data_IF_212261726591
#
_entry.id   IF_212261726591
#
_cell.length_a   1.000
_cell.length_b   1.000
_cell.length_c   1.000
_cell.angle_alpha   90.00
_cell.angle_beta   90.00
_cell.angle_gamma   90.00
#
_symmetry.space_group_name_H-M   'P 1'
#
loop_
_entity.id
_entity.type
_entity.pdbx_description
1 polymer ?
#
# COMPACT_ATOMS: atom_id res chain seq x y z
N UNK A 1 1.91 16.77 16.25
CA UNK A 1 1.55 16.72 17.65
C UNK A 1 0.94 18.33 17.53
N UNK A 2 2.04 19.64 16.86
CA UNK A 2 2.00 21.19 17.98
C UNK A 2 0.20 21.24 16.71
N UNK A 3 0.00 20.79 15.50
CA UNK A 3 -1.00 21.08 14.78
C UNK A 3 -2.43 20.33 15.05
N UNK A 4 -2.77 19.18 16.19
CA UNK A 4 -3.46 18.54 16.60
C UNK A 4 -3.62 19.34 17.98
N UNK A 5 -2.57 19.87 18.89
CA UNK A 5 -2.35 20.59 19.77
C UNK A 5 -3.42 21.87 19.09
N UNK A 6 -2.75 22.24 18.54
CA UNK A 6 -3.71 23.93 18.35
C UNK A 6 -5.11 23.97 17.84
N UNK A 7 -5.44 22.87 17.03
CA UNK A 7 -6.94 22.67 17.02
C UNK A 7 -7.79 21.98 17.88
N UNK A 8 -6.93 21.04 18.82
CA UNK A 8 -7.59 20.43 20.14
C UNK A 8 -8.16 21.74 21.04
N UNK A 9 -7.13 22.53 21.62
CA UNK A 9 -7.26 23.97 22.11
C UNK A 9 -8.05 24.95 21.43
N UNK A 10 -8.35 24.99 19.85
CA UNK A 10 -9.19 26.01 19.25
C UNK A 10 -10.52 25.22 19.92
N UNK A 11 -11.33 23.92 20.15
CA UNK A 11 -12.11 23.68 19.65
C UNK A 11 -12.44 22.79 21.59
N UNK A 12 -11.80 23.19 22.25
CA UNK A 12 -11.80 23.06 23.89
C UNK A 12 -11.82 21.06 23.77
N UNK A 13 -11.12 20.84 22.88
CA UNK A 13 -11.00 19.17 22.93
C UNK A 13 -9.89 18.61 24.11
N UNK A 14 -10.45 17.45 24.17
CA UNK A 14 -9.00 17.21 25.19
C UNK A 14 -8.08 16.37 23.60
N UNK A 15 -6.77 16.43 24.36
CA UNK A 15 -5.58 15.66 23.07
C UNK A 15 -5.04 14.73 24.38
N UNK A 16 -4.92 13.19 23.96
CA UNK A 16 -4.01 12.14 24.10
C UNK A 16 -2.80 12.04 23.63
N UNK A 17 -1.69 12.00 24.01
CA UNK A 17 -0.21 11.38 23.15
C UNK A 17 0.00 9.96 23.19
N UNK A 18 -0.47 8.77 22.62
CA UNK A 18 0.39 7.40 22.80
C UNK A 18 1.19 7.15 21.93
N UNK A 19 2.28 6.71 22.74
CA UNK A 19 3.54 6.69 22.01
C UNK A 19 3.48 4.61 22.02
N UNK A 20 3.59 4.71 20.92
CA UNK A 20 3.90 3.20 19.80
C UNK A 20 4.94 3.28 19.07
N UNK A 21 6.24 4.11 19.12
CA UNK A 21 7.67 3.93 18.22
C UNK A 21 7.86 2.44 18.49
N UNK A 22 7.85 1.71 19.89
CA UNK A 22 8.37 0.49 19.77
C UNK A 22 7.67 -0.46 18.99
N UNK A 23 6.34 -0.39 19.31
CA UNK A 23 5.95 -1.18 18.21
C UNK A 23 5.52 -1.25 17.06
N UNK A 24 5.53 0.32 16.07
CA UNK A 24 6.67 0.31 14.79
C UNK A 24 7.47 -0.43 14.69
N UNK A 25 8.21 0.46 15.25
CA UNK A 25 9.98 -0.70 14.76
C UNK A 25 9.54 -2.48 14.86
N UNK A 26 8.95 -2.95 15.94
CA UNK A 26 9.28 -4.45 15.96
C UNK A 26 8.58 -4.92 15.04
N UNK A 27 7.31 -4.10 14.76
CA UNK A 27 6.22 -4.90 13.78
C UNK A 27 6.52 -4.37 12.53
N UNK A 28 6.04 -3.02 12.29
CA UNK A 28 6.41 -2.66 10.77
C UNK A 28 7.67 -2.13 10.51
N UNK A 29 8.78 -1.51 11.42
CA UNK A 29 9.97 -1.61 10.46
C UNK A 29 10.52 -2.70 10.03
N UNK A 30 10.73 -3.59 11.29
CA UNK A 30 11.65 -4.84 10.89
C UNK A 30 10.68 -5.96 10.01
N UNK A 31 9.77 -6.20 9.89
CA UNK A 31 8.64 -6.23 8.66
C UNK A 31 9.54 -6.03 6.93
N UNK A 32 9.51 -4.96 7.09
CA UNK A 32 9.81 -3.92 6.13
C UNK A 32 10.98 -4.59 5.30
N UNK A 33 12.29 -4.07 6.27
CA UNK A 33 13.74 -4.95 6.67
C UNK A 33 13.43 -6.29 6.20
N UNK A 34 12.99 -7.01 6.74
CA UNK A 34 13.10 -8.39 6.64
C UNK A 34 12.62 -8.57 4.90
N UNK A 35 11.84 -8.19 4.48
CA UNK A 35 11.21 -8.17 3.05
C UNK A 35 12.16 -7.77 2.17
N UNK A 36 12.44 -6.27 2.21
CA UNK A 36 14.00 -5.91 1.65
C UNK A 36 15.31 -6.69 1.35
N UNK A 37 15.46 -7.57 2.39
CA UNK A 37 16.41 -8.29 2.62
C UNK A 37 16.19 -9.40 1.52
N UNK A 38 14.77 -9.91 1.44
CA UNK A 38 14.84 -10.83 0.71
C UNK A 38 13.98 -10.73 -1.11
N UNK A 39 14.67 -9.60 -1.21
CA UNK A 39 14.69 -8.86 -2.62
C UNK A 39 12.90 -8.74 -2.74
N UNK A 40 12.69 -8.68 -2.04
CA UNK A 40 10.86 -7.97 -2.06
C UNK A 40 10.97 -6.99 -1.78
N UNK A 41 9.46 -6.22 -2.45
CA UNK A 41 9.10 -4.81 -2.01
C UNK A 41 7.90 -4.80 -1.19
N UNK A 42 8.38 -4.32 0.19
CA UNK A 42 7.33 -4.04 1.04
C UNK A 42 6.23 -3.16 1.03
N UNK A 43 5.04 -3.19 1.32
CA UNK A 43 4.01 -2.35 1.85
C UNK A 43 4.14 -1.70 3.59
N UNK A 44 5.03 -1.09 3.83
CA UNK A 44 5.03 -0.39 5.65
C UNK A 44 4.01 -0.06 6.10
N UNK A 45 3.01 1.13 4.83
CA UNK A 45 2.16 2.11 5.51
C UNK A 45 0.63 1.05 5.51
N UNK A 46 0.25 0.01 4.64
CA UNK A 46 -0.71 -1.26 4.48
C UNK A 46 -0.60 -1.87 6.42
N UNK A 47 0.46 -2.13 7.11
CA UNK A 47 1.35 -2.98 7.89
C UNK A 47 0.95 -1.96 9.15
N UNK A 48 1.10 -0.63 8.93
CA UNK A 48 1.06 0.24 10.11
C UNK A 48 0.09 0.23 9.97
N UNK A 49 -1.34 0.59 9.01
CA UNK A 49 -2.27 0.54 9.46
C UNK A 49 -3.07 -0.88 10.03
N UNK A 50 -2.68 -2.12 9.84
CA UNK A 50 -3.16 -3.28 10.02
C UNK A 50 -2.58 -3.23 11.69
N UNK A 51 -0.98 -2.86 12.01
CA UNK A 51 -0.87 -3.42 13.20
C UNK A 51 -0.61 -2.58 14.27
N UNK A 52 -0.26 -1.39 14.05
CA UNK A 52 -0.36 -0.33 14.66
C UNK A 52 -1.51 0.67 15.05
N UNK A 53 -1.73 1.13 14.26
CA UNK A 53 -3.35 2.58 13.50
C UNK A 53 -4.45 1.94 14.49
N UNK A 54 -4.71 0.67 13.82
CA UNK A 54 -5.95 -0.07 14.21
C UNK A 54 -5.68 -1.48 14.90
N UNK A 55 -4.63 -1.60 15.14
CA UNK A 55 -3.69 -3.34 15.98
C UNK A 55 -3.49 -2.10 17.93
N UNK A 56 -2.35 -1.87 17.76
CA UNK A 56 -1.76 -1.61 18.85
C UNK A 56 -2.85 -0.61 19.34
N UNK A 57 -2.86 0.94 19.14
CA UNK A 57 -3.35 1.66 19.61
C UNK A 57 -4.93 1.53 19.41
N UNK A 58 -5.61 0.25 18.57
CA UNK A 58 -6.89 0.10 19.58
C UNK A 58 -7.14 -0.52 20.57
N UNK A 59 -5.80 -1.81 20.94
CA UNK A 59 -5.73 -2.39 22.09
C UNK A 59 -5.55 -1.26 23.58
N UNK A 60 -4.60 -0.55 22.92
CA UNK A 60 -4.66 0.56 24.25
C UNK A 60 -4.83 1.55 25.08
N UNK A 61 -5.83 1.88 23.75
CA UNK A 61 -6.69 3.25 23.68
C UNK A 61 -8.26 2.92 23.33
N UNK A 62 -7.99 2.51 22.11
CA UNK A 62 -9.59 2.27 21.42
C UNK A 62 -10.43 1.64 21.47
N UNK A 63 -10.09 0.67 22.91
CA UNK A 63 -10.89 -0.56 23.25
C UNK A 63 -11.97 0.47 24.16
N UNK A 64 -11.51 1.32 24.56
CA UNK A 64 -12.51 2.28 25.49
C UNK A 64 -13.59 3.13 24.85
N UNK A 65 -13.27 2.67 23.61
CA UNK A 65 -14.48 4.18 22.79
C UNK A 65 -15.22 2.71 21.63
N UNK A 66 -16.54 3.09 21.33
CA UNK A 66 -17.14 2.73 20.46
C UNK A 66 -17.22 2.59 18.92
N UNK A 67 -16.26 3.51 18.78
CA UNK A 67 -15.79 4.11 16.85
C UNK A 67 -14.54 4.88 17.36
N UNK A 68 -13.60 4.26 16.56
CA UNK A 68 -12.09 5.21 16.10
C UNK A 68 -12.19 5.81 15.12
N UNK A 69 -12.57 7.41 14.93
CA UNK A 69 -12.79 8.00 13.18
C UNK A 69 -11.48 8.08 13.05
N UNK A 70 -10.76 8.21 11.81
CA UNK A 70 -9.78 8.20 11.46
C UNK A 70 -9.72 8.96 9.45
N UNK A 71 -8.55 9.89 9.23
CA UNK A 71 -9.01 10.53 8.15
C UNK A 71 -8.13 10.10 6.85
N UNK A 72 -8.56 8.86 6.61
CA UNK A 72 -8.84 7.83 5.81
C UNK A 72 -9.63 8.07 4.50
N UNK A 73 -9.46 8.45 3.60
CA UNK A 73 -9.97 8.36 2.24
C UNK A 73 -11.02 6.99 2.30
N UNK A 74 -12.01 6.58 3.21
CA UNK A 74 -12.61 5.48 2.73
C UNK A 74 -14.19 5.45 3.57
N UNK A 75 -14.95 4.72 3.07
CA UNK A 75 -15.93 4.33 3.69
C UNK A 75 -16.08 3.15 4.28
N UNK A 76 -17.23 3.05 5.45
CA UNK A 76 -18.05 2.07 5.71
C UNK A 76 -19.50 1.18 5.29
N UNK A 77 -19.59 0.60 4.54
CA UNK A 77 -21.16 0.14 4.03
C UNK A 77 -21.50 -1.25 4.93
N UNK A 78 -22.69 -1.69 5.11
CA UNK A 78 -23.54 -2.24 6.00
C UNK A 78 -24.61 -3.11 4.62
N UNK A 79 -23.83 -4.48 4.62
CA UNK A 79 -24.30 -5.35 3.66
C UNK A 79 -24.79 -6.71 4.35
N UNK A 80 -25.67 -7.33 4.49
CA UNK A 80 -25.89 -8.54 5.07
C UNK A 80 -25.84 -8.94 6.63
N UNK A 81 -26.32 -7.52 7.16
CA UNK A 81 -25.36 -7.18 8.74
C UNK A 81 -24.56 -6.87 9.24
N UNK A 82 -23.20 -6.75 8.28
CA UNK A 82 -21.96 -6.97 8.25
C UNK A 82 -21.74 -5.55 7.78
N UNK A 83 -20.18 -5.27 8.53
CA UNK A 83 -19.52 -3.72 7.94
C UNK A 83 -18.42 -4.21 7.24
N UNK A 84 -18.64 -3.21 5.54
CA UNK A 84 -17.88 -3.62 4.93
C UNK A 84 -17.06 -2.46 4.61
N UNK A 85 -15.49 -2.66 3.97
CA UNK A 85 -14.45 -1.43 4.02
C UNK A 85 -15.35 -1.44 2.61
N UNK A 86 -15.76 0.33 2.34
CA UNK A 86 -15.91 0.88 1.05
C UNK A 86 -14.76 1.89 0.37
N UNK A 87 -14.98 2.02 -0.62
CA UNK A 87 -14.35 3.18 -1.58
C UNK A 87 -14.76 4.40 -1.21
N UNK A 88 -13.77 5.29 -1.09
CA UNK A 88 -13.93 6.91 -0.77
C UNK A 88 -14.62 7.32 -2.64
N UNK A 89 -15.71 8.40 -1.93
CA UNK A 89 -16.21 9.14 -3.23
C UNK A 89 -15.00 10.07 -4.05
N UNK A 90 -13.85 10.23 -3.53
CA UNK A 90 -13.03 10.86 -4.51
C UNK A 90 -12.10 9.55 -4.94
N UNK A 91 -11.98 9.01 -6.12
CA UNK A 91 -11.14 8.14 -6.60
C UNK A 91 -9.32 8.54 -6.63
N UNK A 92 -9.49 9.57 -6.70
CA UNK A 92 -8.04 9.70 -6.82
C UNK A 92 -7.22 9.96 -5.18
N UNK A 93 -7.94 10.17 -4.52
CA UNK A 93 -8.02 9.61 -3.05
C UNK A 93 -7.85 9.06 -2.30
N UNK A 94 -8.57 7.69 -2.66
CA UNK A 94 -9.28 6.31 -2.35
C UNK A 94 -7.86 6.16 -1.64
N UNK A 95 -8.04 5.59 -0.40
CA UNK A 95 -7.04 5.03 0.84
C UNK A 95 -7.50 3.31 0.90
N UNK A 96 -8.39 3.00 0.22
CA UNK A 96 -8.42 1.63 0.89
C UNK A 96 -7.41 0.48 0.63
N UNK A 97 -6.96 0.66 -0.61
CA UNK A 97 -5.28 0.09 -0.74
C UNK A 97 -4.73 -0.01 0.39
N UNK A 98 -4.15 1.07 1.36
CA UNK A 98 -3.28 0.85 2.61
C UNK A 98 -4.58 0.36 3.43
N UNK A 99 -5.65 0.08 3.73
CA UNK A 99 -6.70 -0.82 4.53
C UNK A 99 -6.85 -1.91 4.37
N UNK A 100 -6.35 -2.47 2.98
CA UNK A 100 -6.53 -3.71 2.57
C UNK A 100 -6.32 -4.97 3.39
N UNK A 101 -5.51 -4.32 4.24
CA UNK A 101 -4.99 -5.73 5.28
C UNK A 101 -5.52 -5.73 6.87
N UNK A 102 -6.84 -4.52 7.21
CA UNK A 102 -7.05 -4.69 8.51
C UNK A 102 -8.24 -6.26 8.43
N UNK A 103 -8.49 -6.51 9.47
CA UNK A 103 -9.80 -7.73 9.66
C UNK A 103 -11.42 -6.70 10.20
N UNK A 104 -11.81 -7.60 10.36
CA UNK A 104 -13.46 -7.31 10.87
C UNK A 104 -13.88 -6.88 11.96
N UNK A 105 -12.94 -7.29 13.02
CA UNK A 105 -13.18 -6.43 13.86
C UNK A 105 -12.77 -4.92 14.01
N UNK A 106 -11.75 -4.85 13.19
CA UNK A 106 -11.09 -3.50 12.95
C UNK A 106 -11.87 -2.70 12.28
N UNK A 107 -12.27 -3.50 10.77
CA UNK A 107 -13.68 -2.24 10.43
C UNK A 107 -14.97 -1.97 10.83
N UNK A 108 -15.10 -3.02 11.65
CA UNK A 108 -16.34 -2.54 12.01
C UNK A 108 -16.71 -1.54 13.10
N UNK A 109 -15.35 -0.95 13.71
CA UNK A 109 -15.13 -0.02 14.77
C UNK A 109 -14.41 1.36 14.18
N UNK A 110 -14.49 1.39 12.87
CA UNK A 110 -13.93 2.64 11.92
C UNK A 110 -15.01 3.25 11.56
N UNK A 111 -14.62 4.06 11.63
CA UNK A 111 -15.49 5.66 11.43
C UNK A 111 -14.62 6.66 10.10
N UNK A 112 -14.84 6.80 8.99
CA UNK A 112 -14.27 7.53 7.62
C UNK A 112 -15.09 8.80 7.66
N UNK A 113 -15.36 9.87 8.10
CA UNK A 113 -15.71 11.21 8.76
C UNK A 113 -15.77 11.87 7.40
N UNK A 114 -14.81 11.89 6.54
CA UNK A 114 -14.29 12.39 5.10
C UNK A 114 -14.47 11.36 3.89
N UNK A 115 -14.79 10.25 4.16
CA UNK A 115 -15.08 8.80 2.83
C UNK A 115 -16.22 9.46 1.83
N UNK A 116 -16.83 10.31 2.15
CA UNK A 116 -18.23 10.88 1.21
C UNK A 116 -17.83 12.10 0.52
N UNK A 117 -16.73 12.59 0.71
CA UNK A 117 -16.42 14.05 0.23
C UNK A 117 -15.19 14.18 -0.28
N UNK A 118 -15.16 14.75 -1.70
CA UNK A 118 -13.66 15.02 -2.40
C UNK A 118 -13.09 15.83 -1.75
N UNK A 119 -11.56 15.76 -2.15
CA UNK A 119 -10.67 16.83 -1.34
C UNK A 119 -10.30 18.11 -1.19
N UNK A 120 -11.07 18.64 -2.75
CA UNK A 120 -11.62 20.02 -2.57
C UNK A 120 -12.44 20.56 -1.37
N UNK A 121 -13.68 19.53 -1.22
CA UNK A 121 -14.78 19.71 -0.03
C UNK A 121 -13.77 19.75 1.31
N UNK A 122 -13.22 18.37 1.29
CA UNK A 122 -12.30 18.59 2.37
C UNK A 122 -11.37 19.96 2.88
N UNK A 123 -10.71 20.34 2.14
CA UNK A 123 -10.18 21.63 2.22
C UNK A 123 -11.06 22.79 2.13
N UNK A 124 -12.02 22.90 1.59
CA UNK A 124 -12.91 24.29 1.93
C UNK A 124 -14.11 24.43 3.51
N UNK A 125 -14.31 22.70 3.92
CA UNK A 125 -14.79 22.86 5.35
C UNK A 125 -13.30 22.96 6.14
N UNK A 126 -12.31 22.95 6.34
CA UNK A 126 -11.19 23.18 6.65
C UNK A 126 -10.84 24.63 6.57
N UNK A 127 -10.61 24.80 5.78
CA UNK A 127 -10.76 26.42 5.27
C UNK A 127 -11.72 27.41 6.34
N UNK A 128 -13.22 27.00 6.04
CA UNK A 128 -14.53 27.56 6.68
C UNK A 128 -13.96 27.67 8.42
N UNK A 129 -13.53 26.53 8.93
CA UNK A 129 -13.95 25.82 10.17
C UNK A 129 -12.06 26.88 10.68
N UNK A 130 -11.07 27.45 10.01
CA UNK A 130 -10.10 28.31 10.50
C UNK A 130 -9.19 27.18 11.01
N UNK A 131 -9.38 25.69 10.39
CA UNK A 131 -8.27 24.43 11.04
C UNK A 131 -6.49 25.16 10.90
N UNK A 132 -5.92 25.15 11.50
CA UNK A 132 -4.67 25.42 11.50
C UNK A 132 -4.03 24.68 10.26
N UNK A 133 -4.39 23.69 10.13
CA UNK A 133 -3.54 22.53 9.05
C UNK A 133 -4.54 22.52 7.56
N UNK A 134 -5.29 23.28 7.38
CA UNK A 134 -6.31 23.84 6.38
C UNK A 134 -5.26 23.76 5.24
N UNK A 135 -3.77 24.27 5.12
CA UNK A 135 -3.18 24.94 3.82
C UNK A 135 -1.89 23.99 4.00
N UNK A 136 -1.97 22.69 5.00
CA UNK A 136 -0.81 21.40 4.82
C UNK A 136 -0.98 20.97 3.65
N UNK A 137 0.39 20.58 3.14
CA UNK A 137 0.52 19.80 2.05
C UNK A 137 -0.03 18.04 2.25
N UNK A 138 0.15 17.55 1.52
CA UNK A 138 0.03 16.11 1.56
C UNK A 138 0.94 15.58 2.09
N UNK A 139 0.61 14.20 3.10
CA UNK A 139 2.00 13.72 3.91
C UNK A 139 2.72 13.11 2.67
N UNK A 140 4.14 13.72 2.88
CA UNK A 140 5.02 12.69 1.98
C UNK A 140 5.96 11.94 3.03
N UNK A 141 6.17 10.66 2.58
CA UNK A 141 7.35 9.43 2.96
C UNK A 141 6.34 8.68 4.02
N UNK A 142 6.98 7.87 5.04
CA UNK A 142 6.42 6.65 5.88
C UNK A 142 5.83 7.22 6.36
N UNK A 143 4.81 6.89 6.89
CA UNK A 143 3.90 6.48 8.11
C UNK A 143 4.49 6.21 9.23
N UNK A 144 4.60 7.23 10.40
CA UNK A 144 5.67 7.00 11.74
C UNK A 144 6.88 7.75 11.84
N UNK A 145 7.61 7.30 10.21
CA UNK A 145 9.19 8.32 10.23
C UNK A 145 9.12 9.51 10.08
N UNK A 146 8.19 9.97 9.31
CA UNK A 146 8.07 10.75 9.08
C UNK A 146 9.03 11.30 7.93
N UNK A 147 9.90 12.96 7.00
CA UNK A 147 10.41 12.87 6.41
C UNK A 147 11.76 12.11 6.26
N UNK A 148 11.98 10.57 6.46
CA UNK A 148 13.16 9.74 6.14
C UNK A 148 13.26 9.64 5.03
N UNK A 149 14.45 9.65 4.18
CA UNK A 149 14.89 9.06 3.02
C UNK A 149 15.11 8.03 3.24
N UNK A 150 14.14 7.10 2.37
CA UNK A 150 14.24 5.79 2.23
C UNK A 150 15.53 5.25 2.14
N UNK A 151 16.09 5.42 1.34
CA UNK A 151 17.76 5.09 0.75
C UNK A 151 18.77 4.86 2.48
N UNK A 152 18.54 5.96 2.89
CA UNK A 152 18.92 6.56 4.29
C UNK A 152 18.89 5.15 5.17
N UNK A 153 17.45 4.96 5.09
CA UNK A 153 16.79 4.09 6.27
C UNK A 153 17.10 3.20 5.80
N UNK A 154 16.96 2.40 4.41
CA UNK A 154 17.71 1.10 4.43
C UNK A 154 19.30 0.59 4.37
N UNK A 155 19.75 1.96 3.79
CA UNK A 155 21.36 1.84 4.13
C UNK A 155 21.62 1.29 5.43
N UNK A 156 20.97 2.03 6.72
CA UNK A 156 21.18 2.17 7.88
C UNK A 156 21.29 0.18 8.52
N UNK A 157 20.13 -0.56 8.15
CA UNK A 157 20.19 -1.85 8.37
C UNK A 157 20.77 -2.63 7.04
N UNK A 158 20.96 -2.44 5.95
CA UNK A 158 21.39 -3.12 4.86
C UNK A 158 23.27 -2.69 4.56
N UNK A 159 23.12 -1.58 4.71
CA UNK A 159 24.20 -1.42 4.19
C UNK A 159 24.56 -0.96 2.96
N UNK A 160 25.78 -0.98 2.20
CA UNK A 160 25.99 -0.86 0.33
C UNK A 160 26.13 -2.27 0.20
N UNK A 161 26.50 -2.51 -0.95
CA UNK A 161 27.10 -3.43 -1.35
C UNK A 161 26.87 -3.58 -2.96
N UNK A 162 28.52 -3.19 -3.74
CA UNK A 162 28.24 -3.06 -5.01
C UNK A 162 27.75 -3.83 -5.68
N UNK A 163 26.86 -3.86 -7.32
CA UNK A 163 26.35 -4.79 -7.71
C UNK A 163 26.27 -4.38 -9.60
N UNK A 164 26.07 -5.34 -10.18
CA UNK A 164 25.90 -5.02 -11.30
C UNK A 164 24.33 -4.63 -11.75
N UNK A 165 23.81 -3.41 -13.11
CA UNK A 165 23.14 -3.06 -13.58
C UNK A 165 23.47 -3.94 -15.32
N UNK A 166 22.16 -4.62 -15.51
CA UNK A 166 22.77 -5.43 -16.29
C UNK A 166 20.90 -5.46 -18.01
N UNK A 167 21.49 -5.01 -18.70
CA UNK A 167 20.59 -4.72 -19.50
C UNK A 167 20.05 -6.54 -20.00
N UNK A 168 18.33 -6.32 -19.97
CA UNK A 168 17.74 -7.99 -19.75
C UNK A 168 17.86 -8.73 -21.34
N UNK A 169 17.65 -7.78 -22.04
CA UNK A 169 17.93 -8.28 -23.65
C UNK A 169 19.01 -8.49 -24.48
N UNK A 170 19.90 -7.97 -23.93
CA UNK A 170 21.15 -7.87 -24.60
C UNK A 170 22.40 -8.88 -23.27
N UNK A 171 22.32 -9.03 -21.91
CA UNK A 171 23.04 -9.19 -20.98
C UNK A 171 23.95 -8.94 -20.78
N UNK A 172 24.60 -7.50 -21.41
CA UNK A 172 25.54 -6.08 -21.38
C UNK A 172 25.16 -5.86 -20.22
N UNK A 173 26.17 -5.62 -19.13
CA UNK A 173 26.08 -4.90 -18.12
C UNK A 173 26.48 -3.45 -18.79
N UNK A 174 25.44 -2.45 -18.04
CA UNK A 174 25.00 -1.21 -18.29
C UNK A 174 25.08 0.26 -17.21
N UNK A 175 25.52 -0.59 -16.45
CA UNK A 175 26.23 0.27 -14.61
C UNK A 175 26.63 -0.77 -13.66
N UNK A 176 26.34 0.16 -12.35
CA UNK A 176 26.48 -0.40 -11.41
C UNK A 176 25.34 0.32 -10.28
N UNK A 177 25.56 -0.13 -9.38
CA UNK A 177 24.32 0.32 -7.96
C UNK A 177 24.82 -0.45 -6.64
N UNK A 178 24.33 0.38 -5.46
CA UNK A 178 24.97 0.04 -4.35
C UNK A 178 24.26 -0.91 -3.73
N UNK A 179 23.17 -1.86 -4.09
CA UNK A 179 22.80 -2.78 -3.40
C UNK A 179 21.31 -3.13 -3.89
N UNK A 180 20.98 -4.30 -4.22
CA UNK A 180 19.45 -4.43 -4.93
C UNK A 180 18.45 -4.10 -4.21
N UNK A 181 18.62 -3.75 -3.15
CA UNK A 181 17.38 -3.75 -1.81
C UNK A 181 17.49 -1.68 -2.03
N UNK A 182 17.54 -1.22 -3.12
CA UNK A 182 17.64 0.26 -3.11
C UNK A 182 16.56 -0.22 -4.23
N UNK A 183 16.51 -0.75 -5.00
CA UNK A 183 15.54 -1.06 -6.17
C UNK A 183 14.22 -1.99 -6.29
N UNK A 184 13.20 -1.32 -6.83
CA UNK A 184 12.14 -2.08 -6.86
C UNK A 184 11.36 -2.18 -8.38
N UNK A 185 11.08 -3.42 -8.54
CA UNK A 185 10.56 -3.42 -10.36
C UNK A 185 9.40 -2.77 -10.77
N UNK A 186 9.48 -2.15 -11.88
CA UNK A 186 9.18 -1.05 -12.42
C UNK A 186 9.94 0.08 -12.14
N UNK A 187 10.88 0.30 -11.00
CA UNK A 187 11.36 1.80 -10.90
C UNK A 187 12.10 2.20 -12.12
N UNK A 188 12.18 3.58 -12.39
CA UNK A 188 12.63 4.49 -13.82
C UNK A 188 13.79 5.05 -13.01
N UNK A 189 12.96 5.61 -12.19
CA UNK A 189 14.50 6.72 -11.77
C UNK A 189 15.52 6.40 -10.48
N UNK A 190 16.51 7.05 -10.68
CA UNK A 190 17.68 6.92 -9.70
C UNK A 190 18.71 5.71 -9.86
N UNK A 191 18.38 5.05 -11.29
CA UNK A 191 19.41 3.97 -11.94
C UNK A 191 20.55 5.01 -12.00
N UNK A 192 20.76 6.04 -12.14
CA UNK A 192 22.27 6.59 -12.59
C UNK A 192 22.90 6.24 -13.97
N UNK A 193 21.62 5.59 -14.58
CA UNK A 193 21.65 5.56 -16.57
C UNK A 193 21.66 6.35 -17.32
N UNK A 194 22.68 6.43 -18.59
CA UNK A 194 22.41 7.36 -19.40
C UNK A 194 21.67 6.91 -20.37
N UNK A 195 20.95 7.65 -21.54
CA UNK A 195 20.51 6.80 -22.92
C UNK A 195 19.56 6.12 -22.65
N UNK A 196 18.84 6.37 -21.63
CA UNK A 196 17.16 5.54 -21.13
C UNK A 196 15.69 6.07 -21.80
N UNK A 197 14.92 6.08 -21.44
CA UNK A 197 14.44 5.23 -20.14
C UNK A 197 14.94 4.46 -19.92
N UNK A 198 15.20 3.97 -18.93
CA UNK A 198 15.50 2.16 -18.43
C UNK A 198 14.67 2.18 -16.93
N UNK A 199 13.85 0.79 -16.84
CA UNK A 199 12.81 0.54 -16.02
C UNK A 199 13.70 -0.90 -15.50
N UNK A 200 13.82 -1.03 -14.25
CA UNK A 200 13.88 -2.54 -13.24
C UNK A 200 12.84 -3.52 -13.93
N UNK A 201 13.13 -4.66 -14.44
CA UNK A 201 12.36 -5.80 -14.58
C UNK A 201 12.39 -7.02 -13.58
N UNK A 202 14.00 -6.87 -13.27
CA UNK A 202 14.31 -8.09 -12.05
C UNK A 202 15.34 -8.03 -11.50
N UNK A 203 15.28 -8.69 -10.27
CA UNK A 203 16.18 -8.76 -9.42
C UNK A 203 17.02 -10.38 -9.34
N UNK A 204 18.30 -10.40 -9.24
CA UNK A 204 18.71 -11.42 -8.28
C UNK A 204 19.46 -11.12 -7.31
N UNK A 205 19.11 -11.65 -6.23
CA UNK A 205 19.49 -11.83 -5.10
C UNK A 205 20.69 -11.90 -4.82
N UNK A 206 21.27 -13.07 -5.70
CA UNK A 206 22.54 -14.18 -5.26
C UNK A 206 23.27 -13.74 -5.19
N UNK A 207 23.57 -12.98 -6.50
CA UNK A 207 24.37 -12.59 -7.39
C UNK A 207 24.50 -10.94 -7.22
N UNK A 208 23.50 -10.07 -6.17
CA UNK A 208 23.73 -8.79 -6.19
C UNK A 208 23.45 -8.29 -7.45
N UNK A 209 22.43 -8.38 -8.48
CA UNK A 209 22.15 -7.62 -9.85
C UNK A 209 20.83 -7.96 -9.75
N UNK A 210 20.52 -6.28 -10.63
CA UNK A 210 19.86 -5.66 -11.20
C UNK A 210 19.44 -5.76 -12.86
N UNK A 211 18.16 -6.44 -12.98
CA UNK A 211 17.89 -6.40 -14.71
C UNK A 211 17.26 -5.08 -15.22
N UNK A 212 17.65 -4.40 -16.17
CA UNK A 212 17.07 -3.10 -16.41
C UNK A 212 16.15 -3.53 -17.93
N UNK A 213 15.23 -3.00 -18.64
CA UNK A 213 14.90 -2.84 -19.79
C UNK A 213 14.75 -1.64 -20.56
N UNK A 214 15.47 -1.06 -21.76
CA UNK A 214 15.45 0.22 -22.14
C UNK A 214 14.07 0.65 -23.03
N UNK A 215 13.56 1.90 -23.15
CA UNK A 215 12.41 2.12 -24.03
C UNK A 215 11.06 2.27 -23.42
N UNK A 216 10.08 2.35 -23.94
CA UNK A 216 8.75 2.39 -23.57
C UNK A 216 8.07 1.19 -23.86
N UNK A 217 7.40 0.98 -23.51
CA UNK A 217 6.02 0.04 -23.99
C UNK A 217 6.87 -0.99 -24.30
N UNK A 218 8.17 -1.59 -23.95
CA UNK A 218 8.72 -3.08 -24.28
C UNK A 218 8.39 -4.45 -23.40
N UNK A 219 7.75 -5.20 -24.01
CA UNK A 219 7.07 -6.38 -23.46
C UNK A 219 7.69 -7.14 -22.15
N UNK A 220 8.97 -7.01 -21.94
CA UNK A 220 9.83 -7.50 -20.34
C UNK A 220 9.18 -6.44 -19.36
N UNK A 221 8.84 -5.55 -19.71
CA UNK A 221 8.19 -4.56 -18.75
C UNK A 221 7.30 -5.07 -18.20
N UNK A 222 6.16 -5.98 -18.77
CA UNK A 222 4.46 -6.19 -18.63
C UNK A 222 4.38 -7.32 -18.11
N UNK A 223 3.45 -7.39 -17.32
CA UNK A 223 2.81 -9.22 -17.23
C UNK A 223 1.06 -8.73 -17.13
N UNK A 224 0.58 -9.85 -17.36
CA UNK A 224 -0.63 -10.22 -17.62
C UNK A 224 -1.76 -10.72 -16.33
N UNK A 225 -0.80 -11.35 -15.61
CA UNK A 225 -1.24 -12.02 -14.41
C UNK A 225 0.00 -11.83 -13.23
N UNK A 226 -0.70 -12.25 -12.31
CA UNK A 226 0.22 -12.47 -11.00
C UNK A 226 -0.68 -13.36 -9.83
N UNK A 227 0.25 -13.81 -9.13
CA UNK A 227 -0.26 -15.22 -7.71
C UNK A 227 -0.27 -13.90 -6.67
N UNK A 228 -0.79 -14.65 -5.56
CA UNK A 228 -1.32 -13.84 -4.21
C UNK A 228 -1.31 -15.45 -3.14
N UNK A 229 -0.52 -14.91 -2.26
CA UNK A 229 -0.20 -16.08 -1.07
C UNK A 229 -0.96 -15.08 -0.01
N UNK A 230 -1.72 -15.98 0.83
CA UNK A 230 -1.97 -15.89 2.46
C UNK A 230 -2.71 -14.08 1.99
N UNK A 231 -4.01 -14.89 1.35
CA UNK A 231 -5.00 -13.92 1.10
C UNK A 231 -5.74 -13.56 2.21
N UNK A 232 -6.57 -12.74 2.29
CA UNK A 232 -6.86 -11.87 3.94
C UNK A 232 -8.38 -11.43 3.47
N UNK A 233 -9.41 -11.98 3.69
CA UNK A 233 -10.38 -11.49 3.79
C UNK A 233 -11.04 -10.53 4.70
N UNK A 234 -11.06 -9.25 4.48
CA UNK A 234 -11.27 -7.90 5.47
C UNK A 234 -12.70 -8.64 6.08
N UNK A 235 -14.25 -9.01 5.45
CA UNK A 235 -14.99 -8.75 6.39
C UNK A 235 -15.60 -10.37 6.03
N UNK A 236 -15.74 -11.17 5.01
CA UNK A 236 -16.09 -12.03 4.21
C UNK A 236 -15.79 -12.56 2.93
N UNK A 237 -15.52 -13.79 2.28
CA UNK A 237 -15.55 -14.02 1.23
C UNK A 237 -17.13 -14.01 0.42
N UNK A 238 -17.09 -12.65 0.12
CA UNK A 238 -18.23 -12.36 -0.97
C UNK A 238 -18.86 -13.52 -2.25
N UNK A 239 -17.77 -14.33 -2.68
CA UNK A 239 -18.07 -15.16 -4.01
C UNK A 239 -17.78 -16.95 -3.49
N UNK A 240 -17.99 -17.10 -1.89
CA UNK A 240 -18.21 -18.60 -1.04
C UNK A 240 -19.13 -19.17 -2.09
N UNK A 241 -18.71 -20.63 -2.69
CA UNK A 241 -19.90 -20.96 -3.49
C UNK A 241 -19.88 -20.55 -5.07
N UNK A 242 -19.57 -19.53 -5.19
CA UNK A 242 -19.25 -19.11 -6.92
C UNK A 242 -18.76 -19.82 -7.32
N UNK A 243 -18.35 -20.01 -8.69
CA UNK A 243 -17.88 -20.17 -10.34
C UNK A 243 -16.08 -20.11 -9.24
N UNK A 244 -15.13 -21.10 -10.16
CA UNK A 244 -13.64 -21.10 -10.06
C UNK A 244 -13.47 -19.31 -10.44
N UNK A 245 -13.85 -18.90 -11.33
CA UNK A 245 -13.42 -17.46 -11.66
C UNK A 245 -14.74 -16.61 -11.76
N UNK A 246 -13.98 -15.45 -10.86
CA UNK A 246 -14.54 -14.16 -10.48
C UNK A 246 -14.50 -12.84 -11.14
N UNK A 247 -15.16 -12.32 -11.94
CA UNK A 247 -15.22 -10.59 -12.19
C UNK A 247 -14.78 -10.12 -10.91
N UNK A 248 -13.56 -9.38 -11.45
CA UNK A 248 -13.05 -8.33 -10.39
C UNK A 248 -12.35 -7.14 -10.99
N UNK A 249 -12.67 -6.11 -9.68
CA UNK A 249 -11.47 -5.11 -10.28
C UNK A 249 -10.00 -4.99 -8.81
N UNK A 250 -9.31 -4.63 -9.70
CA UNK A 250 -7.88 -4.77 -8.61
C UNK A 250 -6.85 -3.52 -8.73
N UNK A 251 -5.99 -3.54 -7.66
CA UNK A 251 -4.15 -3.08 -7.37
C UNK A 251 -3.80 -3.72 -7.18
N UNK A 252 -2.58 -3.42 -7.63
CA UNK A 252 -1.25 -3.90 -7.67
C UNK A 252 -0.09 -2.63 -6.39
N UNK A 253 -0.40 -1.57 -6.97
CA UNK A 253 -0.18 -0.12 -6.35
C UNK A 253 -1.28 0.64 -5.67
N UNK A 254 -0.89 2.04 -5.13
CA UNK A 254 -1.50 2.88 -4.87
C UNK A 254 -1.61 3.48 -6.39
N UNK A 255 -2.49 3.73 -6.97
CA UNK A 255 -3.31 4.12 -7.91
C UNK A 255 -4.56 4.76 -8.25
N UNK A 256 -4.97 6.15 -8.99
CA UNK A 256 -6.87 6.33 -8.85
C UNK A 256 -7.36 5.38 -9.62
N UNK A 257 -6.64 4.35 -10.62
CA UNK A 257 -7.12 3.54 -11.48
C UNK A 257 -7.32 1.93 -11.17
N UNK A 258 -8.85 1.80 -11.17
CA UNK A 258 -8.88 0.36 -10.63
C UNK A 258 -8.84 -0.75 -11.62
N UNK A 259 -8.15 -1.63 -12.12
CA UNK A 259 -7.83 -2.67 -13.27
C UNK A 259 -8.67 -3.84 -13.14
N UNK A 260 -9.70 -4.15 -14.51
CA UNK A 260 -10.16 -5.01 -14.72
C UNK A 260 -9.63 -6.67 -14.48
N UNK A 261 -10.42 -7.33 -14.13
CA UNK A 261 -9.77 -9.15 -14.14
C UNK A 261 -10.63 -9.60 -13.35
N UNK A 262 -9.88 -11.17 -13.56
CA UNK A 262 -10.46 -11.99 -12.71
C UNK A 262 -9.81 -12.71 -11.70
N UNK A 263 -10.39 -12.98 -11.08
CA UNK A 263 -10.03 -13.96 -9.64
C UNK A 263 -9.80 -15.16 -9.80
N UNK A 264 -9.06 -16.39 -9.50
CA UNK A 264 -8.76 -17.66 -9.96
C UNK A 264 -8.65 -18.19 -8.64
N UNK A 265 -9.58 -19.13 -8.22
CA UNK A 265 -8.80 -19.46 -6.29
C UNK A 265 -7.69 -20.91 -6.75
N UNK A 266 -7.07 -20.64 -6.52
CA UNK A 266 -5.73 -22.05 -6.42
C UNK A 266 -5.77 -22.79 -5.31
N UNK A 267 -6.04 -21.97 -4.08
CA UNK A 267 -6.20 -22.84 -3.13
C UNK A 267 -6.52 -22.01 -1.73
N UNK A 268 -6.77 -22.21 -0.09
CA UNK A 268 -7.99 -21.27 0.44
C UNK A 268 -7.17 -20.41 1.18
N UNK A 269 -5.71 -19.79 0.58
CA UNK A 269 -5.61 -18.42 0.53
C UNK A 269 -4.78 -18.04 -0.58
N UNK A 270 -4.55 -19.01 -1.64
CA UNK A 270 -3.66 -18.48 -2.59
C UNK A 270 -4.73 -18.19 -4.32
N UNK A 271 -4.72 -17.01 -4.88
CA UNK A 271 -5.35 -16.52 -5.66
C UNK A 271 -4.64 -16.36 -7.05
N UNK A 272 -4.93 -16.66 -7.95
CA UNK A 272 -4.55 -16.19 -9.41
C UNK A 272 -4.89 -15.23 -9.91
N UNK A 273 -4.49 -13.99 -10.54
CA UNK A 273 -5.42 -12.78 -11.06
C UNK A 273 -4.81 -12.78 -12.32
N UNK A 274 -5.85 -12.70 -13.56
CA UNK A 274 -5.54 -12.61 -15.21
C UNK A 274 -6.56 -11.25 -14.78
N UNK A 275 -5.46 -10.12 -15.51
CA UNK A 275 -5.77 -9.03 -15.55
C UNK A 275 -6.31 -8.92 -17.19
N UNK A 276 -7.22 -8.07 -17.68
CA UNK A 276 -7.48 -7.52 -18.87
C UNK A 276 -6.94 -6.70 -19.66
N UNK A 277 -5.59 -6.50 -18.90
CA UNK A 277 -4.93 -5.08 -19.68
C UNK A 277 -3.28 -5.88 -19.23
N UNK A 278 -2.51 -4.53 -19.99
CA UNK A 278 -1.15 -4.84 -19.50
C UNK A 278 -0.50 -4.39 -18.24
N UNK A 279 -0.25 -4.75 -17.33
CA UNK A 279 0.22 -4.67 -16.07
C UNK A 279 2.07 -4.29 -16.10
N UNK A 280 2.62 -3.21 -15.01
CA UNK A 280 3.42 -2.68 -15.29
C UNK A 280 3.95 -2.27 -13.99
N UNK A 281 5.07 -3.44 -13.65
CA UNK A 281 5.67 -3.15 -13.02
C UNK A 281 5.04 -3.76 -10.62
N UNK A 282 4.78 -5.10 -11.79
CA UNK A 282 4.11 -6.39 -10.85
C UNK A 282 4.88 -6.54 -9.82
N UNK A 283 5.34 -6.41 -8.57
CA UNK A 283 5.99 -5.89 -7.39
C UNK A 283 6.10 -7.56 -6.65
N UNK A 284 6.95 -8.71 -6.22
CA UNK A 284 7.08 -9.12 -4.92
C UNK A 284 6.76 -8.58 -4.03
N UNK A 285 5.49 -9.13 -3.19
CA UNK A 285 5.73 -7.93 -1.88
C UNK A 285 5.03 -7.37 -1.44
N UNK A 286 4.31 -6.78 -2.99
CA UNK A 286 3.29 -5.92 -2.44
C UNK A 286 1.92 -6.60 -2.23
N UNK A 287 1.35 -5.67 -1.90
CA UNK A 287 -0.62 -6.41 -1.86
C UNK A 287 -1.45 -6.34 -2.88
N UNK A 288 -1.43 -7.04 -4.25
CA UNK A 288 -2.93 -7.45 -4.68
C UNK A 288 -4.14 -7.24 -4.31
N UNK A 289 -4.72 -5.97 -3.76
CA UNK A 289 -5.77 -5.58 -2.96
C UNK A 289 -6.90 -5.87 -4.35
N UNK A 290 -7.94 -6.41 -4.06
CA UNK A 290 -8.96 -7.32 -4.45
C UNK A 290 -10.53 -5.89 -4.25
N UNK A 291 -11.24 -5.77 -5.26
CA UNK A 291 -12.03 -5.24 -5.03
C UNK A 291 -13.68 -5.95 -5.79
N UNK A 292 -15.05 -5.65 -5.29
CA UNK A 292 -15.72 -6.27 -6.09
C UNK A 292 -15.79 -5.05 -7.87
N UNK A 293 -17.03 -5.92 -8.90
CA UNK A 293 -16.86 -5.36 -9.78
C UNK A 293 -17.11 -4.11 -9.84
N UNK A 294 -17.85 -3.79 -9.56
CA UNK A 294 -18.98 -2.29 -9.40
C UNK A 294 -17.78 -1.60 -8.68
N UNK A 295 -16.23 -1.59 -8.01
CA UNK A 295 -15.44 -0.79 -7.44
C UNK A 295 -16.20 -0.33 -6.20
N UNK A 296 -16.90 -0.56 -5.60
CA UNK A 296 -17.70 -0.34 -3.97
C UNK A 296 -16.90 -0.95 -2.57
N UNK A 297 -16.54 -2.08 -2.81
CA UNK A 297 -16.26 -2.83 -1.83
C UNK A 297 -15.02 -2.75 -2.17
N UNK A 298 -13.84 -2.90 -1.25
CA UNK A 298 -11.90 -3.34 -0.57
C UNK A 298 -12.72 -4.62 -0.34
N UNK A 299 -12.26 -6.00 -0.75
CA UNK A 299 -13.04 -7.12 -0.47
C UNK A 299 -11.74 -7.93 0.54
N UNK A 300 -10.37 -7.09 -0.35
CA UNK A 300 -9.54 -7.80 0.87
C UNK A 300 -8.18 -8.07 -0.04
N UNK A 301 -6.81 -8.65 0.18
CA UNK A 301 -5.81 -8.43 -0.20
C UNK A 301 -4.95 -9.80 0.09
N UNK A 302 -3.86 -10.08 -0.85
CA UNK A 302 -2.74 -11.09 -0.53
C UNK A 302 -1.52 -10.55 -1.30
N UNK A 303 -0.62 -11.10 -0.42
CA UNK A 303 1.02 -10.91 -1.30
C UNK A 303 1.17 -11.18 -2.43
N UNK A 304 1.72 -10.01 -3.18
CA UNK A 304 1.95 -10.88 -4.69
C UNK A 304 3.24 -11.84 -4.82
N UNK A 305 2.80 -12.66 -5.08
CA UNK A 305 4.43 -13.52 -5.38
C UNK A 305 4.41 -14.08 -7.20
N UNK A 306 5.50 -14.16 -7.34
CA UNK A 306 6.33 -14.14 -8.79
C UNK A 306 5.78 -15.76 -9.51
#
# INVERSE_FOLDING_TARGET
IELSTATARKYGLSLEVVDLHQEYWENVAAYAIDKIRQGLTPNPDVMCNKLIKFGCFEQRVGKDFDFTATGHYATTLQRDGKTWLGTAKDPVKDQTDFLAQIDYLQVSKLMFPIGGLMKQEVREIANRAGLPSAKRKDSQGICFLGKINYNDFVRRFLGEKEGAIVELETGKKVGTHRGYWFHTIGQRKGLGLSGGPWFVVKKDIEENTIYVSRGYGVETQYGHEFRMRDFHFITDNPWKGQEKEIDITFKIRHTPEFTKGKLIQEGEKQFHILSSEKLQGIAPGQFGVIYDEEVKVCVGSGEIIC
#
